data_IF_175374475078
#
_entry.id   IF_175374475078
#
_cell.length_a   1.000
_cell.length_b   1.000
_cell.length_c   1.000
_cell.angle_alpha   90.00
_cell.angle_beta   90.00
_cell.angle_gamma   90.00
#
_symmetry.space_group_name_H-M   'P 1'
#
loop_
_entity.id
_entity.type
_entity.pdbx_description
1 polymer ?
#
# COMPACT_ATOMS: atom_id res chain seq x y z
N UNK A 1 3.08 12.62 15.66
CA UNK A 1 1.43 11.95 15.40
C UNK A 1 1.09 11.70 14.28
N UNK A 2 1.34 11.47 13.04
CA UNK A 2 1.03 11.27 11.88
C UNK A 2 1.86 9.37 11.68
N UNK A 3 3.49 9.43 11.93
CA UNK A 3 4.21 8.64 11.87
C UNK A 3 3.45 7.18 12.82
N UNK A 4 3.53 8.02 14.64
CA UNK A 4 2.72 7.00 15.47
C UNK A 4 1.78 6.55 15.02
N UNK A 5 0.46 7.02 14.51
CA UNK A 5 -0.53 6.60 14.07
C UNK A 5 -0.51 5.44 12.85
N UNK A 6 0.79 5.82 12.09
CA UNK A 6 1.00 4.74 10.87
C UNK A 6 1.71 3.69 11.51
N UNK A 7 2.20 3.55 12.16
CA UNK A 7 3.19 3.06 12.58
C UNK A 7 2.50 1.76 13.47
N UNK A 8 1.29 2.12 14.46
CA UNK A 8 0.41 1.21 14.75
C UNK A 8 -0.30 0.97 14.01
N UNK A 9 -0.90 1.39 12.96
CA UNK A 9 -2.03 1.04 11.93
C UNK A 9 -1.51 -0.15 10.82
N UNK A 10 -0.15 -0.29 10.70
CA UNK A 10 0.66 -1.06 10.22
C UNK A 10 0.27 -2.57 10.36
N UNK A 11 -0.13 -2.73 11.58
CA UNK A 11 -0.41 -3.88 12.53
C UNK A 11 -1.58 -4.49 11.76
N UNK A 12 -2.52 -3.69 11.60
CA UNK A 12 -3.64 -3.88 10.82
C UNK A 12 -3.62 -4.28 9.39
N UNK A 13 -2.57 -3.76 8.54
CA UNK A 13 -2.35 -3.93 7.36
C UNK A 13 -2.02 -5.43 7.26
N UNK A 14 -1.33 -6.29 8.32
CA UNK A 14 -0.85 -7.66 7.80
C UNK A 14 -1.63 -7.93 9.35
N UNK A 15 -2.82 -8.09 9.64
CA UNK A 15 -3.23 -8.90 10.26
C UNK A 15 -3.72 -10.07 9.60
N UNK A 16 -3.55 -11.48 10.92
CA UNK A 16 -4.12 -12.97 10.55
C UNK A 16 -5.52 -12.77 10.36
N UNK A 17 -6.23 -11.85 10.53
CA UNK A 17 -7.72 -12.05 10.62
C UNK A 17 -7.84 -11.59 8.98
N UNK A 18 -8.03 -12.32 8.26
CA UNK A 18 -8.36 -11.60 6.58
C UNK A 18 -9.22 -10.61 6.86
N UNK A 19 -10.43 -10.37 7.35
CA UNK A 19 -11.51 -9.54 7.59
C UNK A 19 -10.83 -8.07 8.05
N UNK A 20 -10.23 -8.41 8.77
CA UNK A 20 -9.52 -7.23 9.65
C UNK A 20 -8.07 -6.43 8.80
N UNK A 21 -7.86 -7.02 8.38
CA UNK A 21 -6.68 -6.71 7.25
C UNK A 21 -7.62 -6.21 5.82
N UNK A 22 -8.15 -6.88 5.14
CA UNK A 22 -9.29 -6.31 4.06
C UNK A 22 -9.73 -4.93 4.51
N UNK A 23 -10.35 -4.44 5.20
CA UNK A 23 -10.97 -3.48 6.17
C UNK A 23 -9.91 -2.53 6.26
N UNK A 24 -8.53 -3.31 6.76
CA UNK A 24 -7.71 -1.81 7.20
C UNK A 24 -7.47 -1.03 6.02
N UNK A 25 -7.24 -2.18 4.78
CA UNK A 25 -6.81 -1.58 3.30
C UNK A 25 -7.75 -0.63 2.73
N UNK A 26 -9.00 -1.51 2.78
CA UNK A 26 -10.54 -0.19 2.20
C UNK A 26 -10.27 0.87 2.98
N UNK A 27 -9.75 1.07 4.20
CA UNK A 27 -10.10 2.09 5.09
C UNK A 27 -9.04 3.13 5.26
N UNK A 28 -7.07 2.67 4.18
CA UNK A 28 -6.32 3.27 4.09
C UNK A 28 -6.49 4.01 2.35
N UNK A 29 -7.55 3.01 1.52
CA UNK A 29 -7.64 3.30 0.09
C UNK A 29 -8.67 4.96 0.56
N UNK A 30 -9.45 4.83 1.08
CA UNK A 30 -11.02 6.19 1.76
C UNK A 30 -9.46 6.97 1.97
N UNK A 31 -8.83 7.22 3.31
CA UNK A 31 -7.83 8.15 3.36
C UNK A 31 -6.86 8.44 2.86
N UNK A 32 -6.43 7.82 1.53
CA UNK A 32 -5.01 8.38 0.39
C UNK A 32 -5.92 9.90 -0.07
N UNK A 33 -6.66 9.98 -0.22
CA UNK A 33 -7.23 10.82 -1.43
C UNK A 33 -7.80 12.62 0.00
N UNK A 34 -7.88 11.98 0.72
CA UNK A 34 -7.65 13.04 2.26
C UNK A 34 -6.60 13.75 2.67
N UNK A 35 -5.62 12.47 2.89
CA UNK A 35 -4.40 12.70 3.22
C UNK A 35 -3.50 13.61 1.89
N UNK A 36 -3.15 12.73 0.83
CA UNK A 36 -2.43 13.50 -0.27
C UNK A 36 -1.09 12.92 -0.28
N UNK A 37 -0.19 14.46 -0.51
CA UNK A 37 1.32 14.22 -0.07
C UNK A 37 1.31 14.52 1.13
N UNK A 38 0.55 14.69 2.18
CA UNK A 38 1.19 14.81 3.37
C UNK A 38 1.02 12.93 4.27
N UNK A 39 0.64 12.52 3.50
CA UNK A 39 1.79 10.79 3.65
C UNK A 39 3.03 10.99 3.16
N UNK A 40 3.58 11.85 2.41
CA UNK A 40 4.74 11.53 2.47
C UNK A 40 6.16 11.33 4.05
N UNK A 41 5.60 11.44 4.41
CA UNK A 41 6.99 11.15 5.89
C UNK A 41 6.34 10.26 5.74
N UNK A 42 5.63 8.88 5.82
CA UNK A 42 5.06 8.06 6.39
C UNK A 42 5.18 6.70 4.97
N UNK A 43 5.94 7.49 3.97
CA UNK A 43 5.30 6.99 2.42
C UNK A 43 6.01 5.35 2.44
N UNK A 44 7.29 5.45 2.84
CA UNK A 44 8.44 4.67 3.01
C UNK A 44 7.84 3.33 3.82
N UNK A 45 7.53 3.62 4.96
CA UNK A 45 6.67 2.79 6.09
C UNK A 45 5.48 2.17 5.36
N UNK A 46 4.48 2.83 4.65
CA UNK A 46 3.33 1.98 4.15
C UNK A 46 3.31 1.42 2.74
N UNK A 47 4.49 1.73 2.23
CA UNK A 47 4.38 0.92 0.40
C UNK A 47 4.88 -0.27 1.11
N UNK A 48 5.88 -0.68 1.62
CA UNK A 48 5.82 -2.20 2.41
C UNK A 48 4.76 -3.01 2.68
N UNK A 49 4.13 -2.03 3.79
CA UNK A 49 2.80 -2.63 4.63
C UNK A 49 1.72 -2.97 3.83
N UNK A 50 1.50 -2.22 2.43
CA UNK A 50 0.11 -2.46 1.57
C UNK A 50 0.52 -3.21 0.58
N UNK A 51 1.81 -3.33 0.00
CA UNK A 51 2.51 -4.14 -0.83
C UNK A 51 2.66 -5.75 -0.06
N UNK A 52 3.15 -6.14 0.84
CA UNK A 52 3.74 -7.08 1.03
C UNK A 52 2.91 -8.18 1.78
N UNK A 53 2.86 -9.42 0.95
CA UNK A 53 1.68 -9.90 1.08
C UNK A 53 0.25 -10.29 0.67
N UNK A 54 -0.55 -8.42 0.62
CA UNK A 54 -1.60 -8.29 0.22
C UNK A 54 -1.53 -8.66 -1.16
N UNK A 55 -0.60 -7.82 -2.26
CA UNK A 55 -0.68 -8.19 -3.71
C UNK A 55 -0.06 -9.58 -3.72
N UNK A 56 0.01 -10.38 -3.12
CA UNK A 56 0.12 -12.15 -3.21
C UNK A 56 -1.18 -12.44 -2.65
N UNK A 57 -1.98 -11.83 -2.10
CA UNK A 57 -2.86 -12.33 -1.45
C UNK A 57 -4.01 -13.85 -2.39
N UNK A 58 -4.32 -14.91 -1.94
CA UNK A 58 -4.99 -15.81 -2.18
C UNK A 58 -6.20 -15.75 -1.86
N UNK A 59 -6.64 -14.23 -0.89
CA UNK A 59 -7.58 -13.84 -0.62
C UNK A 59 -8.29 -12.86 -1.73
N UNK A 60 -9.23 -12.62 -2.66
CA UNK A 60 -9.60 -12.21 -3.54
C UNK A 60 -9.96 -10.51 -3.67
N UNK A 61 -10.48 -10.43 -1.87
CA UNK A 61 -11.24 -9.06 -1.67
C UNK A 61 -9.74 -8.44 -0.87
N UNK A 62 -9.11 -8.87 -0.45
CA UNK A 62 -7.58 -8.60 0.16
C UNK A 62 -6.34 -8.17 -1.03
N UNK A 63 -6.88 -8.68 -1.96
CA UNK A 63 -5.94 -8.22 -3.06
C UNK A 63 -6.50 -7.19 -4.25
N UNK A 64 -7.93 -7.09 -4.08
CA UNK A 64 -8.50 -5.93 -4.60
C UNK A 64 -8.65 -4.55 -4.00
N UNK A 65 -8.50 -4.74 -2.35
CA UNK A 65 -8.10 -3.77 -1.64
C UNK A 65 -7.31 -3.08 -1.65
N UNK A 66 -5.83 -4.14 -2.07
CA UNK A 66 -4.23 -3.97 -1.90
C UNK A 66 -3.89 -2.79 -3.71
N UNK A 67 -4.76 -3.49 -4.56
CA UNK A 67 -4.33 -2.77 -5.74
C UNK A 67 -5.26 -1.50 -5.88
N UNK A 68 -6.38 -1.31 -4.80
CA UNK A 68 -7.30 0.01 -5.16
C UNK A 68 -6.30 0.99 -4.09
N UNK A 69 -5.58 0.68 -3.29
CA UNK A 69 -4.53 1.47 -2.47
C UNK A 69 -3.79 1.65 -3.40
N UNK A 70 -2.59 0.96 -3.95
CA UNK A 70 -2.09 1.28 -4.69
C UNK A 70 -2.06 2.25 -5.88
N UNK A 71 -3.54 2.04 -6.52
CA UNK A 71 -4.11 3.13 -7.75
C UNK A 71 -4.37 4.56 -6.78
N UNK A 72 -4.95 4.46 -5.77
CA UNK A 72 -5.07 5.74 -5.43
C UNK A 72 -3.89 6.47 -4.76
N UNK A 73 -3.04 5.72 -4.61
CA UNK A 73 -1.41 6.76 -3.83
C UNK A 73 -1.49 7.08 -5.34
N UNK A 74 -0.97 6.77 -6.56
CA UNK A 74 -0.45 6.70 -7.70
C UNK A 74 -1.73 7.93 -8.51
N UNK A 75 -2.96 8.05 -8.14
CA UNK A 75 -3.62 9.19 -8.78
C UNK A 75 -3.73 10.51 -7.89
N UNK A 76 -3.25 10.16 -6.32
CA UNK A 76 -3.23 11.74 -5.32
C UNK A 76 -2.07 12.20 -4.93
N UNK A 77 -0.97 11.14 -5.21
CA UNK A 77 0.44 11.59 -4.67
C UNK A 77 1.12 12.08 -6.08
N UNK A 78 2.11 12.92 -5.44
CA UNK A 78 3.06 13.08 -6.25
C UNK A 78 4.22 12.19 -6.57
N UNK A 79 3.80 11.17 -7.95
CA UNK A 79 4.60 10.31 -8.51
C UNK A 79 6.18 10.13 -8.02
N UNK A 80 7.11 11.35 -7.97
CA UNK A 80 7.88 11.37 -7.53
C UNK A 80 8.56 11.28 -6.14
N UNK A 81 7.35 10.97 -5.31
CA UNK A 81 7.07 10.31 -4.04
C UNK A 81 6.99 8.75 -3.72
N UNK A 82 6.24 8.27 -5.43
CA UNK A 82 6.64 6.65 -4.88
C UNK A 82 7.33 6.54 -6.18
N UNK A 83 8.21 6.20 -6.42
CA UNK A 83 9.04 6.15 -7.44
C UNK A 83 10.33 5.44 -7.21
N UNK A 84 10.87 5.73 -5.78
CA UNK A 84 11.81 5.09 -5.67
C UNK A 84 11.22 3.80 -4.25
N UNK A 85 10.10 4.39 -4.03
CA UNK A 85 9.79 3.07 -2.96
C UNK A 85 9.40 1.97 -3.33
N UNK A 86 8.66 2.35 -4.76
CA UNK A 86 7.89 1.18 -5.91
C UNK A 86 9.44 0.09 -6.54
N UNK A 87 10.28 0.75 -6.98
CA UNK A 87 11.65 0.47 -7.57
C UNK A 87 12.11 -0.55 -6.36
N UNK A 88 12.32 -0.05 -5.00
CA UNK A 88 12.93 -0.33 -4.07
C UNK A 88 11.83 -1.76 -3.36
N UNK A 89 10.66 -1.93 -3.85
CA UNK A 89 9.90 -3.09 -3.14
C UNK A 89 9.80 -3.95 -4.44
N UNK A 90 9.55 -3.16 -5.79
CA UNK A 90 9.50 -4.06 -6.55
C UNK A 90 10.78 -5.47 -6.90
N UNK A 91 12.01 -4.94 -6.58
CA UNK A 91 13.16 -5.38 -6.29
C UNK A 91 13.05 -6.95 -5.75
N UNK A 92 12.26 -7.05 -4.57
CA UNK A 92 12.11 -8.14 -3.81
C UNK A 92 10.84 -8.76 -3.50
N UNK A 93 9.65 -8.03 -4.65
CA UNK A 93 8.67 -9.01 -4.96
C UNK A 93 8.72 -10.26 -5.79
N UNK A 94 7.58 -10.66 -5.39
CA UNK A 94 7.65 -11.80 -6.74
C UNK A 94 5.84 -12.20 -7.72
N UNK A 95 6.16 -13.22 -8.41
CA UNK A 95 5.01 -13.13 -8.74
C UNK A 95 3.78 -12.19 -9.43
N UNK A 96 2.37 -11.99 -9.13
CA UNK A 96 1.59 -10.77 -9.11
C UNK A 96 1.73 -9.71 -8.85
N UNK A 97 2.25 -9.71 -7.26
CA UNK A 97 2.77 -8.45 -6.65
C UNK A 97 3.81 -8.17 -7.50
N UNK A 98 4.86 -8.14 -8.02
CA UNK A 98 6.12 -7.72 -9.24
C UNK A 98 5.88 -7.09 -10.00
N UNK A 99 4.74 -7.71 -10.56
CA UNK A 99 4.06 -7.53 -12.26
C UNK A 99 3.46 -5.92 -11.66
N UNK A 100 2.29 -6.03 -11.27
CA UNK A 100 1.71 -5.16 -10.60
C UNK A 100 2.13 -3.65 -10.30
N UNK A 101 3.19 -3.91 -9.36
CA UNK A 101 4.04 -2.71 -8.86
C UNK A 101 5.13 -1.64 -10.32
N UNK A 102 5.62 -2.98 -11.13
CA UNK A 102 6.14 -3.04 -12.47
C UNK A 102 5.78 -2.51 -13.30
N UNK A 103 3.92 -2.24 -13.35
CA UNK A 103 3.60 -1.94 -14.52
C UNK A 103 2.88 -0.03 -13.95
N UNK A 104 2.86 -0.15 -12.89
CA UNK A 104 2.83 1.48 -12.00
C UNK A 104 4.61 2.31 -12.12
N UNK A 105 5.60 1.39 -12.60
CA UNK A 105 6.67 2.17 -13.06
C UNK A 105 6.64 2.63 -14.88
N UNK A 106 6.20 1.83 -15.84
CA UNK A 106 6.14 1.83 -16.91
C UNK A 106 5.09 3.03 -17.82
#
# INVERSE_FOLDING_TARGET
VLFQIFDAFKARLHDSNSKVNQVALESMHRMVPLLKDNLAPVINLLIPAIVDNNLNSKNPGIYAAATGVIQALCQHLDNSLLLQPFCTKAQFLNGKAKQDLTEKLA
#
